data_IF_238636949847
#
_entry.id   IF_238636949847
#
_cell.length_a   1.000
_cell.length_b   1.000
_cell.length_c   1.000
_cell.angle_alpha   90.00
_cell.angle_beta   90.00
_cell.angle_gamma   90.00
#
_symmetry.space_group_name_H-M   'P 1'
#
loop_
_entity.id
_entity.type
_entity.pdbx_description
1 polymer ?
#
# COMPACT_ATOMS: atom_id res chain seq x y z
N UNK A 1 -17.55 0.06 77.39
CA UNK A 1 -17.42 0.91 76.54
C UNK A 1 -16.34 1.37 75.95
N UNK A 2 -16.09 1.77 74.48
CA UNK A 2 -15.11 1.46 73.52
C UNK A 2 -15.13 -0.16 72.71
N UNK A 3 -15.42 -0.45 71.43
CA UNK A 3 -15.80 0.61 70.59
C UNK A 3 -15.26 -0.60 69.15
N UNK A 4 -16.39 -0.65 68.04
CA UNK A 4 -16.72 -1.44 67.16
C UNK A 4 -15.90 -1.09 65.71
N UNK A 5 -15.23 -1.53 65.58
CA UNK A 5 -14.54 -1.40 63.83
C UNK A 5 -15.58 -1.58 63.14
N UNK A 6 -15.54 -0.20 62.19
CA UNK A 6 -16.20 0.01 61.14
C UNK A 6 -15.62 -0.63 60.29
N UNK A 7 -16.49 -2.18 59.47
CA UNK A 7 -16.43 -2.05 57.87
C UNK A 7 -16.94 -1.67 57.02
N UNK A 8 -15.90 -0.90 56.37
CA UNK A 8 -15.78 0.00 55.11
C UNK A 8 -16.13 -0.97 54.05
N UNK A 9 -17.34 -0.65 53.68
CA UNK A 9 -17.77 -1.25 52.48
C UNK A 9 -16.86 -0.93 51.13
N UNK A 10 -16.41 -1.59 50.72
CA UNK A 10 -15.20 -1.13 48.97
C UNK A 10 -16.87 -1.06 48.15
N UNK A 11 -17.89 -0.14 47.99
CA UNK A 11 -18.87 -0.35 46.94
C UNK A 11 -17.67 -0.57 45.51
N UNK A 12 -17.70 -1.98 44.94
CA UNK A 12 -17.24 -2.31 43.41
C UNK A 12 -18.59 -1.94 42.51
N UNK A 13 -18.48 -0.25 42.00
CA UNK A 13 -19.35 -0.12 41.05
C UNK A 13 -18.92 -1.19 39.94
N UNK A 14 -19.71 -2.15 39.54
CA UNK A 14 -19.86 -2.48 38.41
C UNK A 14 -20.19 -1.67 37.18
N UNK A 15 -18.89 -1.43 36.60
CA UNK A 15 -19.27 -0.33 35.12
C UNK A 15 -19.71 -1.36 34.38
N UNK A 16 -21.07 -1.92 33.97
CA UNK A 16 -21.07 -2.44 32.88
C UNK A 16 -21.47 -1.88 31.58
N UNK A 17 -19.90 -2.52 31.13
CA UNK A 17 -19.57 -2.46 29.81
C UNK A 17 -20.98 -2.90 28.61
N UNK A 18 -21.51 -2.21 28.42
CA UNK A 18 -22.17 -2.03 27.13
C UNK A 18 -21.44 -2.16 26.05
N UNK A 19 -20.98 -3.28 25.53
CA UNK A 19 -20.21 -3.35 24.58
C UNK A 19 -21.04 -2.57 23.25
N UNK A 20 -20.61 -1.32 22.65
CA UNK A 20 -20.55 -0.69 21.48
C UNK A 20 -19.77 -1.68 20.55
N UNK A 21 -20.25 -3.35 19.94
CA UNK A 21 -19.86 -3.99 19.12
C UNK A 21 -20.13 -2.82 18.01
N UNK A 22 -19.19 -3.19 16.82
CA UNK A 22 -19.16 -2.04 15.45
C UNK A 22 -20.63 -1.70 15.02
N UNK A 23 -21.27 -1.23 14.68
CA UNK A 23 -22.63 -0.94 14.38
C UNK A 23 -22.25 -1.10 12.68
N UNK A 24 -22.38 -2.30 12.03
CA UNK A 24 -22.59 -2.29 10.78
C UNK A 24 -23.68 -1.28 10.28
N UNK A 25 -23.10 -0.44 9.55
CA UNK A 25 -23.36 0.96 9.10
C UNK A 25 -24.44 0.42 8.05
N UNK A 26 -23.61 -0.93 6.87
CA UNK A 26 -24.67 -0.87 5.54
C UNK A 26 -26.08 -1.55 6.02
N UNK A 27 -26.50 -1.78 4.65
CA UNK A 27 -27.42 -2.37 4.60
C UNK A 27 -27.54 -3.92 4.59
N UNK A 28 -28.31 -4.80 5.48
CA UNK A 28 -28.26 -6.49 5.38
C UNK A 28 -27.70 -6.82 4.40
N UNK A 29 -27.28 -8.22 4.44
CA UNK A 29 -26.67 -8.77 3.06
C UNK A 29 -28.03 -9.10 2.00
N UNK A 30 -27.62 -8.38 0.99
CA UNK A 30 -28.78 -8.96 -0.40
C UNK A 30 -28.20 -10.04 -1.70
N UNK A 31 -28.41 -10.99 -1.95
CA UNK A 31 -28.27 -11.56 -3.22
C UNK A 31 -28.56 -10.90 -4.31
N UNK A 32 -27.73 -10.78 -5.29
CA UNK A 32 -27.64 -10.00 -6.38
C UNK A 32 -27.96 -10.78 -7.14
N UNK A 33 -28.71 -10.47 -8.09
CA UNK A 33 -29.70 -11.63 -9.18
C UNK A 33 -28.26 -12.04 -10.14
N UNK A 34 -27.50 -10.65 -10.23
CA UNK A 34 -26.36 -10.91 -11.54
C UNK A 34 -25.19 -10.73 -10.42
N UNK A 35 -23.95 -11.31 -11.65
CA UNK A 35 -22.78 -11.07 -10.93
C UNK A 35 -22.06 -10.43 -11.63
N UNK A 36 -20.81 -9.55 -10.82
CA UNK A 36 -20.09 -8.61 -12.32
C UNK A 36 -18.51 -9.06 -11.14
N UNK A 37 -17.96 -9.41 -12.27
CA UNK A 37 -16.91 -9.71 -12.83
C UNK A 37 -15.69 -8.57 -13.51
N UNK A 38 -14.78 -7.97 -12.27
CA UNK A 38 -13.83 -6.93 -13.25
C UNK A 38 -12.12 -7.84 -13.32
N UNK A 39 -11.85 -7.85 -14.32
CA UNK A 39 -10.51 -7.90 -14.32
C UNK A 39 -9.71 -7.09 -14.77
N UNK A 40 -8.54 -6.00 -13.88
CA UNK A 40 -7.91 -5.20 -14.73
C UNK A 40 -6.50 -5.69 -15.10
N UNK A 41 -5.77 -5.29 -16.19
CA UNK A 41 -4.85 -5.20 -16.56
C UNK A 41 -3.49 -4.10 -16.51
N UNK A 42 -2.68 -3.99 -15.62
CA UNK A 42 -1.90 -3.02 -15.56
C UNK A 42 -1.45 -2.46 -16.78
N UNK A 43 -0.75 -1.39 -17.42
CA UNK A 43 -0.32 -1.31 -18.98
C UNK A 43 -1.09 -1.58 -20.03
N UNK A 44 -2.00 -2.25 -19.94
CA UNK A 44 -2.48 -2.85 -21.42
C UNK A 44 -2.52 -1.70 -22.38
N UNK A 45 -2.09 -1.92 -23.18
CA UNK A 45 -2.07 -0.57 -24.55
C UNK A 45 -3.16 -1.68 -25.74
N UNK A 46 -4.60 -0.68 -25.96
CA UNK A 46 -5.42 -1.09 -26.38
C UNK A 46 -5.28 -1.37 -27.83
N UNK A 47 -3.92 -0.73 -28.75
CA UNK A 47 -3.80 -1.23 -29.76
C UNK A 47 -2.83 -2.36 -30.26
N UNK A 48 -1.65 -2.58 -29.14
CA UNK A 48 -1.53 -3.90 -28.96
C UNK A 48 -2.38 -5.35 -28.55
N UNK A 49 -3.31 -4.44 -27.84
CA UNK A 49 -4.28 -6.22 -27.43
C UNK A 49 -5.12 -6.19 -28.81
N UNK A 50 -5.64 -4.85 -29.93
CA UNK A 50 -6.18 -5.17 -31.18
C UNK A 50 -5.35 -5.90 -32.09
N UNK A 51 -3.84 -5.67 -32.07
CA UNK A 51 -3.16 -6.76 -32.98
C UNK A 51 -3.13 -7.61 -32.57
N UNK A 52 -3.14 -8.55 -31.79
CA UNK A 52 -2.74 -9.72 -30.98
C UNK A 52 -4.04 -10.44 -31.19
N UNK A 53 -5.36 -9.65 -30.86
CA UNK A 53 -6.29 -10.37 -31.34
C UNK A 53 -6.60 -10.94 -32.73
N UNK A 54 -6.62 -10.30 -33.82
CA UNK A 54 -5.92 -10.00 -35.15
C UNK A 54 -5.22 -11.14 -35.42
N UNK A 55 -3.94 -11.29 -34.82
CA UNK A 55 -3.11 -12.41 -35.06
C UNK A 55 -3.26 -13.57 -34.65
N UNK A 56 -4.73 -14.04 -33.46
CA UNK A 56 -4.84 -14.71 -33.48
C UNK A 56 -4.18 -15.01 -32.32
N UNK A 57 -3.15 -14.62 -31.31
CA UNK A 57 -2.82 -14.69 -30.04
C UNK A 57 -3.47 -14.38 -28.98
N UNK A 58 -4.87 -13.27 -28.61
CA UNK A 58 -5.29 -13.42 -27.64
C UNK A 58 -6.86 -13.92 -27.94
N UNK A 59 -7.36 -15.20 -28.10
CA UNK A 59 -8.50 -15.81 -29.00
C UNK A 59 -9.71 -15.37 -27.50
N UNK A 60 -9.15 -15.57 -26.32
CA UNK A 60 -9.91 -15.31 -25.60
C UNK A 60 -10.76 -13.76 -25.56
N UNK A 61 -9.83 -13.36 -25.85
CA UNK A 61 -10.02 -11.39 -25.96
C UNK A 61 -10.85 -11.22 -27.10
N UNK A 62 -10.27 -11.90 -27.91
CA UNK A 62 -11.26 -12.08 -29.05
C UNK A 62 -12.49 -12.41 -29.08
N UNK A 63 -12.73 -13.43 -28.54
CA UNK A 63 -14.46 -13.36 -28.05
C UNK A 63 -15.01 -13.06 -27.24
N UNK A 64 -14.44 -12.00 -26.64
CA UNK A 64 -15.17 -11.18 -25.81
C UNK A 64 -15.39 -9.95 -26.14
N UNK A 65 -14.05 -9.50 -27.11
CA UNK A 65 -15.00 -8.61 -27.85
C UNK A 65 -16.00 -8.29 -29.35
N UNK A 66 -16.27 -9.70 -29.48
CA UNK A 66 -16.99 -10.09 -30.66
C UNK A 66 -18.20 -10.47 -29.99
N UNK A 67 -18.59 -10.80 -28.88
CA UNK A 67 -19.66 -11.36 -28.23
C UNK A 67 -20.37 -9.92 -27.30
N UNK A 68 -19.43 -8.99 -26.84
CA UNK A 68 -19.65 -7.67 -25.92
C UNK A 68 -19.47 -6.64 -26.68
N UNK A 69 -18.39 -5.54 -25.97
CA UNK A 69 -18.21 -4.71 -26.81
C UNK A 69 -16.28 -4.16 -26.16
N UNK A 70 -15.94 -3.72 -26.81
CA UNK A 70 -14.33 -3.52 -26.71
C UNK A 70 -14.05 -1.96 -27.53
N UNK A 71 -13.85 -1.14 -26.47
CA UNK A 71 -13.75 0.37 -26.75
C UNK A 71 -12.43 0.73 -26.14
N UNK A 72 -11.90 1.75 -26.87
CA UNK A 72 -10.68 2.45 -26.53
C UNK A 72 -11.15 3.67 -25.57
N UNK A 73 -10.67 3.28 -23.87
CA UNK A 73 -11.18 4.48 -22.78
C UNK A 73 -9.96 5.47 -23.06
N UNK A 74 -10.23 6.63 -22.71
CA UNK A 74 -9.25 7.51 -21.92
C UNK A 74 -8.94 7.23 -20.65
N UNK A 75 -7.62 7.68 -20.67
CA UNK A 75 -6.58 7.59 -19.68
C UNK A 75 -7.38 8.77 -18.41
N UNK A 76 -7.00 8.78 -17.09
CA UNK A 76 -6.81 9.73 -16.06
C UNK A 76 -5.52 10.53 -16.59
N UNK A 77 -5.32 12.06 -16.19
CA UNK A 77 -4.33 12.91 -16.28
C UNK A 77 -3.73 13.63 -14.90
N UNK A 78 -2.70 13.25 -14.24
CA UNK A 78 -2.17 12.20 -14.92
C UNK A 78 -1.97 10.99 -15.66
N UNK A 79 -1.47 10.27 -16.50
CA UNK A 79 -1.22 8.97 -16.72
C UNK A 79 -0.70 7.95 -16.04
N UNK A 80 -0.84 8.31 -14.69
CA UNK A 80 0.15 6.86 -14.20
C UNK A 80 -1.00 6.04 -13.51
N UNK A 81 -0.48 4.75 -13.09
CA UNK A 81 -1.09 3.46 -12.84
C UNK A 81 -2.17 4.36 -11.67
N UNK A 82 -1.27 4.64 -10.46
CA UNK A 82 -1.77 4.97 -8.76
C UNK A 82 -3.57 6.11 -9.18
N UNK A 83 -2.78 6.74 -10.06
CA UNK A 83 -3.89 7.93 -10.38
C UNK A 83 -5.20 7.35 -11.05
N UNK A 84 -4.85 6.32 -11.94
CA UNK A 84 -6.01 5.79 -12.92
C UNK A 84 -6.73 4.41 -11.62
N UNK A 85 -6.13 3.82 -11.13
CA UNK A 85 -6.17 2.88 -10.49
C UNK A 85 -7.02 3.72 -9.21
N UNK A 86 -7.01 4.53 -8.69
CA UNK A 86 -7.36 5.53 -7.47
C UNK A 86 -8.87 6.33 -8.07
N UNK A 87 -8.90 6.40 -9.84
CA UNK A 87 -10.03 7.15 -10.34
C UNK A 87 -10.72 5.52 -10.57
N UNK A 88 -10.34 4.31 -11.03
CA UNK A 88 -11.22 3.50 -11.07
C UNK A 88 -12.17 3.37 -9.95
N UNK A 89 -11.41 3.09 -8.59
CA UNK A 89 -12.01 2.54 -7.52
C UNK A 89 -13.09 3.71 -6.98
N UNK A 90 -12.97 4.85 -7.54
CA UNK A 90 -13.47 5.96 -6.50
C UNK A 90 -14.91 6.61 -7.67
N UNK A 91 -15.14 6.40 -9.19
CA UNK A 91 -15.43 7.07 -9.78
C UNK A 91 -14.68 8.92 -10.54
N UNK A 92 -13.94 9.21 -9.43
CA UNK A 92 -13.38 10.40 -9.20
C UNK A 92 -12.48 10.90 -9.91
N UNK A 93 -11.91 12.10 -10.34
CA UNK A 93 -10.83 12.27 -11.24
C UNK A 93 -9.96 12.92 -9.70
N UNK A 94 -8.06 12.67 -10.48
CA UNK A 94 -6.90 13.38 -9.08
C UNK A 94 -7.21 14.35 -8.35
N UNK A 95 -8.19 15.47 -8.43
CA UNK A 95 -8.56 16.60 -7.85
C UNK A 95 -9.40 16.13 -6.50
N UNK A 96 -9.96 14.90 -6.54
CA UNK A 96 -10.91 14.57 -5.29
C UNK A 96 -10.41 13.54 -4.90
N UNK A 97 -9.84 12.34 -5.19
CA UNK A 97 -9.06 11.41 -4.62
C UNK A 97 -7.82 11.53 -3.95
N UNK A 98 -7.41 12.72 -4.40
CA UNK A 98 -5.70 13.35 -3.82
C UNK A 98 -4.56 12.35 -4.45
N UNK A 99 -4.74 11.85 -5.90
CA UNK A 99 -3.64 10.59 -5.68
C UNK A 99 -2.91 11.25 -7.15
N UNK A 100 -1.73 11.67 -6.92
CA UNK A 100 -1.33 12.14 -8.69
C UNK A 100 0.27 11.67 -9.04
N UNK A 101 0.51 10.89 -8.80
CA UNK A 101 1.89 10.16 -8.77
C UNK A 101 2.10 9.19 -8.10
N UNK A 102 3.20 8.25 -8.22
CA UNK A 102 4.02 6.78 -7.28
C UNK A 102 4.65 7.37 -5.86
N UNK A 103 5.20 8.88 -6.68
CA UNK A 103 5.95 9.71 -5.38
C UNK A 103 5.65 11.19 -5.64
N UNK A 104 5.76 12.03 -4.01
CA UNK A 104 5.69 13.05 -3.61
C UNK A 104 7.11 13.47 -3.27
N UNK A 105 7.37 14.83 -3.11
CA UNK A 105 8.70 15.27 -2.25
C UNK A 105 7.75 15.25 -1.02
N UNK A 106 8.71 15.11 0.15
CA UNK A 106 8.15 16.36 1.56
C UNK A 106 8.72 17.60 1.09
N UNK A 107 7.84 18.57 1.71
CA UNK A 107 8.73 19.72 1.11
C UNK A 107 9.79 20.24 2.31
N UNK A 108 9.83 19.66 3.36
CA UNK A 108 10.82 20.86 4.39
C UNK A 108 12.01 19.39 3.99
N UNK A 109 11.53 18.40 4.49
CA UNK A 109 13.23 17.52 4.42
C UNK A 109 13.27 16.83 2.85
N UNK A 110 12.63 17.19 2.14
CA UNK A 110 12.99 16.72 0.25
C UNK A 110 13.06 15.32 0.53
N UNK A 111 12.74 14.68 1.23
CA UNK A 111 12.34 12.93 1.12
C UNK A 111 11.35 12.77 0.67
N UNK A 112 11.35 11.88 -0.60
CA UNK A 112 10.36 11.28 -1.16
C UNK A 112 9.65 10.03 -0.30
N UNK A 113 8.51 10.60 -0.56
CA UNK A 113 6.89 10.42 0.54
C UNK A 113 6.35 9.55 -1.04
N UNK A 114 5.99 8.41 -1.17
CA UNK A 114 5.80 7.18 -1.51
C UNK A 114 4.03 8.00 -1.34
N UNK A 115 3.69 8.25 -2.62
CA UNK A 115 2.12 9.25 -2.82
C UNK A 115 0.69 8.15 -3.16
N UNK A 116 1.27 7.44 -2.54
CA UNK A 116 0.27 6.48 -3.09
C UNK A 116 -0.81 6.00 -2.03
N UNK A 117 -1.15 7.29 -1.57
CA UNK A 117 -2.37 7.45 -0.56
C UNK A 117 -2.21 6.70 0.87
N UNK A 118 -1.12 6.46 1.41
CA UNK A 118 -0.83 5.91 3.13
C UNK A 118 -0.29 6.81 3.45
N UNK A 119 -0.74 6.99 5.07
CA UNK A 119 0.12 7.55 5.92
C UNK A 119 -0.17 6.91 7.23
N UNK A 120 1.25 6.94 7.29
CA UNK A 120 1.93 5.84 9.07
C UNK A 120 1.24 7.36 9.95
N UNK A 121 0.93 6.82 10.92
CA UNK A 121 0.98 7.68 12.19
C UNK A 121 1.45 6.66 13.33
N UNK A 122 2.48 7.44 13.97
CA UNK A 122 3.37 6.67 14.67
C UNK A 122 2.30 6.57 16.44
N UNK A 123 3.70 5.61 17.09
CA UNK A 123 2.68 5.41 18.33
C UNK A 123 2.57 6.66 19.47
N UNK A 124 2.13 6.95 20.02
CA UNK A 124 1.87 8.09 21.38
C UNK A 124 2.49 7.78 22.35
N UNK A 125 3.29 8.03 23.17
CA UNK A 125 3.66 7.83 24.55
C UNK A 125 3.69 8.76 25.64
N UNK A 126 2.63 8.45 26.63
CA UNK A 126 2.56 9.56 28.25
C UNK A 126 3.82 9.30 28.59
N UNK A 127 4.42 10.46 29.56
CA UNK A 127 5.65 10.58 30.15
C UNK A 127 6.98 9.67 29.34
N UNK A 128 7.19 9.22 28.23
CA UNK A 128 8.13 8.93 27.39
C UNK A 128 7.70 7.28 27.11
N UNK A 129 7.35 6.35 28.24
CA UNK A 129 6.94 4.76 28.62
C UNK A 129 5.57 4.46 27.99
N UNK A 130 4.44 5.46 28.77
CA UNK A 130 3.04 4.51 29.24
C UNK A 130 2.65 4.96 27.35
N UNK A 131 2.27 3.57 26.73
CA UNK A 131 1.44 3.77 25.84
C UNK A 131 0.33 4.71 25.61
N UNK A 132 0.09 5.43 24.51
CA UNK A 132 -1.37 5.82 25.07
C UNK A 132 -2.20 5.62 23.42
N UNK A 133 -1.85 5.88 22.39
CA UNK A 133 -2.04 5.65 21.00
C UNK A 133 -1.10 4.89 20.28
N UNK A 134 -1.68 3.35 19.75
CA UNK A 134 -1.50 2.32 18.77
C UNK A 134 -0.66 3.30 17.33
N UNK A 135 0.15 2.47 16.70
CA UNK A 135 0.31 2.93 15.17
C UNK A 135 -0.68 2.39 14.80
N UNK A 136 -1.09 3.36 13.68
CA UNK A 136 -2.30 3.63 12.83
C UNK A 136 -2.00 3.36 11.47
N UNK A 137 -2.35 2.74 10.31
CA UNK A 137 -1.91 2.80 8.38
C UNK A 137 -3.25 3.43 8.33
N UNK A 138 -2.99 4.79 7.74
CA UNK A 138 -4.45 5.34 7.21
C UNK A 138 -4.63 5.56 5.81
N UNK A 139 -5.79 5.86 5.01
CA UNK A 139 -5.59 5.71 3.35
C UNK A 139 -5.61 7.37 3.66
N UNK A 140 -4.81 8.34 2.69
CA UNK A 140 -5.27 9.29 2.44
C UNK A 140 -6.04 9.42 0.69
N UNK A 141 -6.18 8.51 -0.04
CA UNK A 141 -7.01 8.60 -0.83
C UNK A 141 -8.16 8.94 -0.38
N UNK A 142 -8.94 10.11 -1.31
CA UNK A 142 -10.19 10.56 -1.16
C UNK A 142 -11.07 9.65 -2.06
N UNK A 143 -12.49 10.38 -1.87
CA UNK A 143 -13.52 9.06 -2.57
C UNK A 143 -13.97 7.63 -1.87
N UNK A 144 -14.56 8.06 -1.99
CA UNK A 144 -15.10 6.03 -1.44
C UNK A 144 -15.42 5.11 -2.68
N UNK A 145 -14.82 3.97 -2.77
CA UNK A 145 -14.52 2.77 -3.84
C UNK A 145 -16.25 2.33 -4.18
N UNK A 146 -16.11 1.81 -5.21
CA UNK A 146 -17.52 1.30 -5.85
C UNK A 146 -17.54 -0.03 -4.63
N UNK A 147 -16.98 -0.83 -4.20
CA UNK A 147 -17.30 -2.15 -3.70
C UNK A 147 -17.05 -1.62 -2.62
N UNK A 148 -17.17 -0.31 -1.89
CA UNK A 148 -17.22 0.12 -0.35
C UNK A 148 -18.58 0.64 -0.59
N UNK A 149 -19.38 1.11 -1.51
CA UNK A 149 -20.45 1.82 -1.71
C UNK A 149 -21.24 0.32 -1.94
N UNK A 150 -21.36 -0.89 -2.92
CA UNK A 150 -21.60 -2.06 -3.13
C UNK A 150 -21.86 -2.70 -1.63
N UNK A 151 -21.09 -2.94 -1.07
CA UNK A 151 -21.19 -3.06 0.64
C UNK A 151 -21.85 -2.59 1.05
N UNK A 152 -22.24 -1.13 1.56
CA UNK A 152 -23.08 -0.83 2.31
C UNK A 152 -24.44 -0.87 1.53
N UNK A 153 -24.45 -1.31 0.56
CA UNK A 153 -25.53 -1.39 -0.27
C UNK A 153 -26.43 -2.99 0.12
N UNK A 154 -25.38 -3.39 0.61
CA UNK A 154 -26.02 -4.90 1.17
C UNK A 154 -25.16 -6.13 0.63
N UNK A 155 -24.28 -5.46 -0.88
CA UNK A 155 -23.84 -6.71 -2.10
C UNK A 155 -22.77 -6.69 -1.67
N UNK A 156 -22.56 -8.57 -1.63
CA UNK A 156 -21.03 -9.20 -1.58
C UNK A 156 -20.25 -8.60 -1.98
N UNK A 157 -18.67 -7.99 -1.81
CA UNK A 157 -17.70 -7.58 -3.11
C UNK A 157 -16.60 -8.57 -2.68
N UNK A 158 -16.07 -9.04 -2.93
CA UNK A 158 -14.48 -9.96 -2.97
C UNK A 158 -13.40 -9.04 -4.31
N UNK A 159 -12.68 -8.28 -3.33
CA UNK A 159 -11.69 -7.63 -4.13
C UNK A 159 -10.47 -7.89 -3.65
N UNK A 160 -9.74 -8.51 -4.68
CA UNK A 160 -7.98 -9.26 -4.94
C UNK A 160 -7.16 -8.31 -5.60
N UNK A 161 -5.94 -7.84 -4.35
CA UNK A 161 -4.69 -7.30 -5.03
C UNK A 161 -5.34 -6.07 -5.81
N UNK A 162 -6.58 -5.00 -5.78
CA UNK A 162 -6.28 -4.45 -6.65
C UNK A 162 -5.67 -2.86 -6.39
N UNK A 163 -4.78 -2.28 -6.61
CA UNK A 163 -4.07 -1.62 -6.55
C UNK A 163 -5.30 0.00 -6.62
N UNK A 164 -4.29 0.71 -5.28
CA UNK A 164 -5.00 1.98 -4.38
C UNK A 164 -6.41 1.50 -3.48
N UNK A 165 -6.05 0.57 -2.57
CA UNK A 165 -6.83 0.11 -1.66
C UNK A 165 -5.76 -0.41 -0.63
N UNK A 166 -4.88 0.06 -0.14
CA UNK A 166 -4.12 -0.10 0.88
C UNK A 166 -4.10 1.31 2.01
N UNK A 167 -4.81 1.29 3.16
CA UNK A 167 -5.34 0.22 3.95
C UNK A 167 -6.87 -0.26 3.58
N UNK A 168 -7.02 -1.46 2.90
CA UNK A 168 -8.44 -2.13 2.47
C UNK A 168 -9.24 -1.15 3.59
N UNK A 169 -10.57 -1.15 2.15
CA UNK A 169 -11.63 -0.17 3.06
C UNK A 169 -12.64 -1.30 3.41
N UNK A 170 -13.12 -0.64 4.98
CA UNK A 170 -13.57 -1.41 5.68
C UNK A 170 -14.80 -1.65 5.05
N UNK A 171 -15.53 -3.08 4.92
CA UNK A 171 -16.71 -3.62 4.35
C UNK A 171 -17.41 -4.39 5.33
N UNK A 172 -18.55 -4.15 5.05
CA UNK A 172 -19.73 -5.58 5.94
C UNK A 172 -19.81 -6.41 5.27
N UNK A 173 -20.16 -6.28 4.07
CA UNK A 173 -20.16 -7.94 3.41
C UNK A 173 -19.36 -8.35 2.14
N UNK A 174 -18.06 -8.96 2.90
CA UNK A 174 -17.74 -9.49 1.53
C UNK A 174 -15.51 -9.78 1.87
N UNK A 175 -15.03 -9.31 1.28
CA UNK A 175 -13.54 -9.70 1.69
C UNK A 175 -12.44 -8.53 0.54
N UNK A 176 -11.37 -7.81 1.56
CA UNK A 176 -10.78 -7.26 0.50
C UNK A 176 -9.11 -8.14 1.14
N UNK A 177 -8.76 -8.06 -0.39
CA UNK A 177 -6.88 -8.37 -0.19
C UNK A 177 -6.47 -6.89 -0.40
N UNK A 178 -5.47 -6.74 0.60
CA UNK A 178 -4.39 -5.27 -0.14
C UNK A 178 -3.84 -5.47 -0.79
N UNK A 179 -3.47 -4.61 -2.49
CA UNK A 179 -2.57 -4.33 -3.34
C UNK A 179 -2.11 -3.38 -3.43
N UNK A 180 -1.14 -2.79 -3.82
CA UNK A 180 -0.24 -1.80 -3.88
C UNK A 180 -1.06 -0.88 -3.54
N UNK A 181 -1.02 0.07 -2.72
CA UNK A 181 0.58 0.37 -1.82
C UNK A 181 0.91 -0.87 -0.61
N UNK A 182 0.31 -1.95 -0.66
CA UNK A 182 0.76 -2.99 0.45
C UNK A 182 1.88 -2.84 0.82
N UNK A 183 2.78 -2.25 1.91
CA UNK A 183 3.76 -2.44 2.52
C UNK A 183 4.30 -3.65 3.14
N UNK A 184 6.20 -3.80 2.85
CA UNK A 184 6.06 -4.94 3.52
C UNK A 184 6.51 -5.76 5.09
N UNK A 185 6.59 -6.00 5.75
CA UNK A 185 6.53 -6.42 7.06
C UNK A 185 7.55 -5.14 7.90
N UNK A 186 8.49 -4.38 7.38
CA UNK A 186 8.95 -3.09 7.75
C UNK A 186 8.06 -2.04 7.72
N UNK A 187 7.01 -2.13 6.91
CA UNK A 187 6.27 -0.50 6.38
C UNK A 187 7.09 0.14 5.39
N UNK A 188 7.84 -0.83 4.78
CA UNK A 188 8.18 0.02 3.53
C UNK A 188 7.42 -0.34 1.91
N UNK A 189 7.48 1.13 1.03
CA UNK A 189 7.03 0.24 0.47
C UNK A 189 7.85 0.76 -1.58
N UNK A 190 8.80 0.03 -0.76
CA UNK A 190 10.16 0.35 -2.12
C UNK A 190 11.27 0.94 -1.63
N UNK A 191 12.36 0.91 -2.12
CA UNK A 191 13.41 1.63 -1.84
C UNK A 191 13.97 2.45 -2.62
N UNK A 192 14.28 3.66 -2.23
CA UNK A 192 14.92 4.99 -3.04
C UNK A 192 16.91 4.96 -2.75
N UNK A 193 16.90 6.15 -3.24
CA UNK A 193 18.36 6.62 -3.04
C UNK A 193 18.05 7.89 -2.81
N UNK A 194 18.58 8.38 -1.81
CA UNK A 194 18.52 10.14 -1.58
C UNK A 194 19.99 10.70 -1.51
N UNK A 195 20.33 11.47 -2.46
CA UNK A 195 21.63 12.35 -2.01
C UNK A 195 21.79 13.72 -2.38
N UNK A 196 22.56 13.72 -1.24
CA UNK A 196 22.47 15.49 -1.06
C UNK A 196 23.77 16.00 -0.34
N UNK A 197 24.19 17.18 -0.12
CA UNK A 197 25.35 17.99 -0.27
C UNK A 197 25.43 18.24 1.33
N UNK A 198 24.84 18.43 2.25
CA UNK A 198 24.29 18.69 3.63
C UNK A 198 23.72 17.48 4.69
N UNK A 199 24.30 16.41 4.33
CA UNK A 199 24.11 15.02 4.97
C UNK A 199 25.30 14.87 5.54
N UNK A 200 24.88 14.58 7.10
CA UNK A 200 26.26 14.16 8.16
C UNK A 200 26.99 12.57 7.69
N UNK A 201 28.19 12.19 7.78
CA UNK A 201 28.72 10.82 7.79
C UNK A 201 27.64 10.65 8.74
N UNK A 202 26.89 10.13 10.08
CA UNK A 202 26.53 9.57 10.84
C UNK A 202 24.78 9.57 9.96
N UNK A 203 24.65 10.37 9.05
CA UNK A 203 23.42 9.86 8.04
C UNK A 203 23.21 8.80 6.83
N UNK A 204 24.75 9.29 6.40
CA UNK A 204 24.26 7.92 5.48
C UNK A 204 24.85 6.70 5.82
N UNK A 205 23.70 6.15 5.17
CA UNK A 205 23.37 4.60 5.05
C UNK A 205 22.04 4.21 4.72
N UNK A 206 21.89 2.89 5.35
CA UNK A 206 20.44 2.77 5.36
C UNK A 206 19.40 3.40 6.55
N UNK A 207 18.54 3.72 5.89
CA UNK A 207 17.40 3.84 6.64
C UNK A 207 16.43 2.75 7.32
N UNK A 208 15.97 3.35 8.44
CA UNK A 208 14.81 1.99 8.88
C UNK A 208 13.89 1.79 8.23
N UNK A 209 13.11 2.72 7.18
CA UNK A 209 12.17 2.81 6.16
C UNK A 209 12.40 2.39 4.17
N UNK A 210 13.71 2.17 4.09
CA UNK A 210 13.77 1.54 3.04
C UNK A 210 15.19 2.12 1.95
N UNK A 211 15.25 3.38 2.27
CA UNK A 211 16.08 4.26 1.57
C UNK A 211 17.53 4.04 2.22
N UNK A 212 18.18 4.63 1.09
CA UNK A 212 19.53 4.64 1.01
C UNK A 212 20.15 5.99 0.91
N UNK A 213 20.52 7.26 1.91
CA UNK A 213 21.22 7.94 2.09
C UNK A 213 22.44 7.81 1.34
N UNK A 214 23.07 8.97 0.80
CA UNK A 214 24.29 9.50 0.43
C UNK A 214 24.86 10.71 0.02
N UNK A 215 25.68 10.52 0.87
CA UNK A 215 26.49 11.88 0.64
C UNK A 215 27.04 12.43 -0.36
N UNK A 216 27.01 13.28 -1.55
CA UNK A 216 27.45 14.18 -2.19
C UNK A 216 28.85 14.89 -2.31
N UNK A 217 29.83 14.21 -2.16
CA UNK A 217 31.45 15.08 -2.21
C UNK A 217 31.97 15.34 -3.21
N UNK A 218 32.25 16.87 -3.46
CA UNK A 218 32.39 17.24 -4.89
C UNK A 218 33.84 17.91 -4.44
N UNK A 219 34.70 16.61 -5.71
CA UNK A 219 36.38 17.08 -6.14
C UNK A 219 36.23 18.11 -7.29
N UNK A 220 36.81 19.47 -7.50
CA UNK A 220 37.15 19.62 -8.81
C UNK A 220 35.87 19.77 -9.77
N UNK A 221 34.30 20.18 -8.75
CA UNK A 221 33.11 20.69 -9.42
C UNK A 221 32.28 19.02 -9.70
N UNK A 222 32.62 17.48 -9.68
CA UNK A 222 32.31 16.46 -9.80
C UNK A 222 32.53 15.62 -8.73
N UNK A 223 31.12 15.19 -8.04
CA UNK A 223 31.34 14.35 -7.40
C UNK A 223 31.14 12.91 -7.88
N UNK A 224 31.60 11.72 -7.13
CA UNK A 224 31.25 10.18 -7.85
C UNK A 224 30.96 9.29 -6.68
N UNK A 225 29.79 9.21 -6.47
CA UNK A 225 29.07 8.40 -5.06
C UNK A 225 28.71 6.67 -5.99
N UNK A 226 28.57 6.09 -5.29
CA UNK A 226 28.95 4.92 -5.62
C UNK A 226 26.86 4.59 -5.59
N UNK A 227 26.48 4.34 -6.98
CA UNK A 227 24.63 4.16 -6.83
C UNK A 227 24.81 2.08 -6.70
N UNK A 228 24.23 1.74 -5.57
CA UNK A 228 23.80 0.75 -5.52
C UNK A 228 22.19 0.33 -6.19
N UNK A 229 23.43 -0.67 -7.43
CA UNK A 229 21.73 -1.65 -8.72
C UNK A 229 20.95 -2.44 -7.97
N UNK A 230 20.16 -2.86 -8.50
CA UNK A 230 19.42 -4.50 -7.79
C UNK A 230 20.82 -5.44 -7.89
N UNK A 231 20.49 -6.52 -7.26
CA UNK A 231 21.85 -7.83 -6.92
C UNK A 231 21.81 -8.18 -8.63
N UNK A 232 23.17 -8.69 -8.54
CA UNK A 232 23.75 -8.89 -10.14
C UNK A 232 23.27 -10.91 -10.10
N UNK A 233 22.45 -11.09 -11.05
CA UNK A 233 21.91 -12.96 -10.57
C UNK A 233 23.31 -13.41 -11.15
N UNK A 234 24.30 -12.86 -11.81
CA UNK A 234 25.41 -14.07 -11.84
C UNK A 234 26.36 -14.05 -10.75
N UNK A 235 26.58 -13.21 -10.00
CA UNK A 235 27.30 -12.61 -8.93
C UNK A 235 26.82 -13.40 -7.62
N UNK A 236 25.40 -14.04 -7.93
CA UNK A 236 24.47 -14.61 -6.59
C UNK A 236 24.69 -15.91 -7.07
N UNK A 237 24.87 -16.44 -8.51
CA UNK A 237 25.03 -17.28 -8.89
C UNK A 237 26.49 -18.21 -7.99
N UNK A 238 27.98 -17.44 -8.49
CA UNK A 238 29.01 -17.44 -8.31
C UNK A 238 29.06 -17.55 -6.73
N UNK A 239 28.78 -16.91 -5.78
CA UNK A 239 28.55 -16.70 -4.34
C UNK A 239 28.04 -18.33 -3.99
N UNK A 240 26.52 -18.47 -4.68
CA UNK A 240 26.18 -19.46 -3.85
C UNK A 240 27.29 -21.27 -4.59
N UNK A 241 27.69 -21.19 -5.52
CA UNK A 241 28.80 -22.14 -5.96
C UNK A 241 29.71 -22.28 -5.00
N UNK A 242 30.49 -20.98 -5.08
CA UNK A 242 31.47 -20.87 -3.56
C UNK A 242 30.94 -21.41 -2.15
N UNK A 243 29.82 -20.72 -1.32
CA UNK A 243 29.18 -21.19 -0.46
C UNK A 243 29.12 -23.10 -0.40
N UNK A 244 28.61 -23.44 -1.88
CA UNK A 244 28.53 -24.85 -2.41
C UNK A 244 30.12 -25.62 -1.86
N UNK A 245 30.77 -25.01 -2.32
CA UNK A 245 32.36 -25.65 -2.38
C UNK A 245 33.10 -25.84 -0.86
N UNK A 246 32.82 -24.45 -0.12
CA UNK A 246 32.91 -24.18 1.29
C UNK A 246 32.04 -25.23 2.08
N UNK A 247 30.86 -25.76 1.92
CA UNK A 247 30.33 -26.39 2.50
C UNK A 247 30.62 -27.73 2.34
N UNK A 248 31.02 -28.47 1.26
CA UNK A 248 31.48 -29.71 0.41
C UNK A 248 33.37 -29.85 1.00
N UNK A 249 33.62 -28.77 1.73
CA UNK A 249 35.02 -28.90 2.62
C UNK A 249 36.07 -29.02 1.70
N UNK A 250 35.79 -28.17 -0.11
CA UNK A 250 36.74 -28.77 -1.07
C UNK A 250 37.40 -27.15 -1.08
N UNK A 251 38.14 -26.53 0.15
CA UNK A 251 38.93 -25.36 -0.36
C UNK A 251 40.33 -25.76 0.48
N UNK A 252 41.26 -26.30 0.21
CA UNK A 252 42.57 -25.96 0.55
C UNK A 252 42.93 -25.05 -0.35
#
# INVERSE_FOLDING_TARGET
MLSRPRVCAVLVASVALTGCGPSSSGKPLRRAKQRVFVLGFDGMDPTLARKWMDEGKLPNLKRLSEQGTFAKLETTQPSESPVAWASFATGVNPGKHNIYDFLKRDLQTYLPDPSMGTKIVPPSFKWGFLPVKRPEVLSTRGGTSFWKHASDDGIKSVVLTVPMNWPPDDIDHGAILGGLPLGDIRGTLGTFNYWATDLSSFEEGNTEFGGYLRRLLFEAGVAQPLLKGPDNPILKQEERELLAKQKAGSVS
#
